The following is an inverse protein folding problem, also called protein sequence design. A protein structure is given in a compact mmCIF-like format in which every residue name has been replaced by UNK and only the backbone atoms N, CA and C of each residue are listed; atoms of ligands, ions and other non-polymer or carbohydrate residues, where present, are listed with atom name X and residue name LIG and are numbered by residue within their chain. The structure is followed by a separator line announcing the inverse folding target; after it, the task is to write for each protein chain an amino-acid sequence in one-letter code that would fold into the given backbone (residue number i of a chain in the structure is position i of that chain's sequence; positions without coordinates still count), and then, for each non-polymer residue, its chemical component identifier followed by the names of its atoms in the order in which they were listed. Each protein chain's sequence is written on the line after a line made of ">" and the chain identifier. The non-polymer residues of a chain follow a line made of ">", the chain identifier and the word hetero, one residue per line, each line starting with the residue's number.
data_IF_417663862906
#
_entry.id   IF_417663862906
#
_cell.length_a   1.000
_cell.length_b   1.000
_cell.length_c   1.000
_cell.angle_alpha   90.00
_cell.angle_beta   90.00
_cell.angle_gamma   90.00
#
_symmetry.space_group_name_H-M   'P 1'
#
loop_
_entity.id
_entity.type
_entity.pdbx_description
1 polymer ?
#
# COMPACT_ATOMS: atom_id res chain seq x y z
N UNK A 1 -9.49 5.14 20.20
CA UNK A 1 -9.76 5.95 19.11
C UNK A 1 -9.52 5.61 17.45
N UNK A 2 -10.05 5.88 16.58
CA UNK A 2 -10.88 5.25 15.41
C UNK A 2 -9.90 5.98 14.36
N UNK A 3 -9.02 4.82 13.40
CA UNK A 3 -7.78 4.99 12.65
C UNK A 3 -8.52 4.74 11.40
N UNK A 4 -8.78 5.50 10.54
CA UNK A 4 -9.53 5.05 9.02
C UNK A 4 -8.42 3.84 8.53
N UNK A 5 -9.49 3.36 8.26
CA UNK A 5 -9.15 1.70 7.53
C UNK A 5 -7.91 2.04 6.32
N UNK A 6 -7.55 3.12 5.75
CA UNK A 6 -6.86 3.17 4.54
C UNK A 6 -5.35 3.76 5.78
N UNK A 7 -5.78 4.72 6.79
CA UNK A 7 -4.73 5.37 7.20
C UNK A 7 -4.11 4.06 8.25
N UNK A 8 -4.50 2.77 8.84
CA UNK A 8 -3.81 1.92 9.39
C UNK A 8 -3.24 1.13 8.20
N UNK A 9 -3.61 0.74 7.28
CA UNK A 9 -3.11 -0.49 5.85
C UNK A 9 -1.76 1.04 5.30
N UNK A 10 -1.90 1.69 5.51
CA UNK A 10 -0.73 2.40 4.88
C UNK A 10 0.17 2.59 5.94
N UNK A 11 0.26 2.33 7.31
CA UNK A 11 1.00 3.03 8.10
C UNK A 11 1.74 1.60 8.06
N UNK A 12 1.17 0.32 7.95
CA UNK A 12 1.29 -1.22 8.12
C UNK A 12 2.26 -1.44 6.38
N UNK A 13 2.18 -1.01 5.64
CA UNK A 13 2.87 -0.70 4.51
C UNK A 13 4.05 -0.12 4.65
N UNK A 14 3.97 0.94 5.52
CA UNK A 14 4.77 1.49 5.32
C UNK A 14 5.89 1.34 5.76
N UNK A 15 5.47 0.54 7.04
CA UNK A 15 6.37 -0.29 8.09
C UNK A 15 7.67 -1.34 7.26
N UNK A 16 6.21 -1.66 6.52
CA UNK A 16 7.08 -3.28 6.10
C UNK A 16 8.21 -2.80 4.92
N UNK A 17 8.10 -1.36 4.21
CA UNK A 17 9.42 -0.84 3.53
C UNK A 17 10.32 -0.39 4.24
N UNK A 18 9.88 0.25 5.17
CA UNK A 18 11.12 0.34 6.08
C UNK A 18 11.88 -1.15 6.62
N UNK A 19 10.77 -1.93 6.71
CA UNK A 19 11.83 -3.14 7.37
C UNK A 19 12.77 -3.61 6.37
N UNK A 20 12.53 -3.79 5.03
CA UNK A 20 12.89 -4.11 3.73
C UNK A 20 12.27 -5.35 3.28
N UNK A 21 10.69 -5.55 4.01
CA UNK A 21 10.31 -6.86 3.45
C UNK A 21 9.77 -5.94 2.27
N UNK A 22 9.39 -5.03 1.40
CA UNK A 22 8.95 -4.85 0.20
C UNK A 22 10.49 -3.39 -0.18
N UNK A 23 10.96 -4.20 -1.00
CA UNK A 23 12.23 -3.66 -1.24
C UNK A 23 11.42 -2.43 -2.62
N UNK A 24 12.28 -1.18 -2.92
CA UNK A 24 11.62 -0.68 -3.54
C UNK A 24 10.99 -0.52 -4.77
N UNK A 25 12.06 -0.97 -5.45
CA UNK A 25 11.56 -1.46 -6.82
C UNK A 25 10.68 -2.26 -6.89
N UNK A 26 10.65 -3.43 -6.05
CA UNK A 26 9.92 -4.34 -6.16
C UNK A 26 8.49 -4.59 -6.34
N UNK A 27 7.78 -4.77 -6.71
CA UNK A 27 6.13 -5.40 -6.96
C UNK A 27 5.90 -5.67 -5.30
N UNK A 28 5.15 -4.68 -5.27
CA UNK A 28 4.01 -4.90 -3.68
C UNK A 28 2.98 -6.19 -3.67
N UNK A 29 2.54 -6.64 -3.14
CA UNK A 29 0.61 -7.60 -3.30
C UNK A 29 0.20 -6.31 -4.08
N UNK A 30 -0.59 -7.00 -5.14
CA UNK A 30 -1.90 -5.91 -5.78
C UNK A 30 -2.66 -5.62 -4.88
N UNK A 31 -3.64 -4.84 -5.41
CA UNK A 31 -4.59 -3.96 -4.56
C UNK A 31 -5.24 -5.21 -4.13
N UNK A 32 -6.00 -6.59 -5.14
CA UNK A 32 -6.89 -7.48 -4.98
C UNK A 32 -6.30 -8.11 -4.00
N UNK A 33 -4.86 -8.92 -3.67
CA UNK A 33 -4.58 -9.37 -2.55
C UNK A 33 -4.21 -8.50 -1.04
N UNK A 34 -4.25 -7.46 -1.06
CA UNK A 34 -4.14 -6.60 -0.14
C UNK A 34 -5.19 -6.58 0.23
N UNK A 35 -6.41 -6.41 -0.74
CA UNK A 35 -7.67 -6.32 0.16
C UNK A 35 -7.89 -7.48 0.42
N UNK A 36 -7.61 -8.40 0.12
CA UNK A 36 -7.66 -9.43 0.83
C UNK A 36 -7.34 -9.97 2.36
N UNK A 37 -6.22 -9.61 2.12
CA UNK A 37 -5.42 -9.72 3.14
C UNK A 37 -5.91 -9.19 4.51
N UNK A 38 -6.20 -7.76 4.09
CA UNK A 38 -6.79 -6.81 5.14
C UNK A 38 -8.32 -6.96 5.61
N UNK A 39 -8.89 -7.92 4.42
CA UNK A 39 -10.13 -8.32 4.65
C UNK A 39 -10.91 -6.63 4.36
N UNK A 40 -10.68 -5.72 3.33
CA UNK A 40 -10.68 -4.38 3.32
C UNK A 40 -11.11 -4.39 1.80
N UNK A 41 -11.96 -2.93 1.44
CA UNK A 41 -12.69 -3.05 -0.20
C UNK A 41 -11.05 -2.46 -0.68
N UNK A 42 -11.64 -2.61 -2.13
CA UNK A 42 -10.06 -2.27 -3.05
C UNK A 42 -9.81 -0.45 -2.98
N UNK A 43 -10.97 -0.20 -3.11
CA UNK A 43 -10.35 1.14 -3.14
C UNK A 43 -10.05 1.70 -1.74
N UNK A 44 -10.22 1.39 -0.45
CA UNK A 44 -9.63 1.54 0.61
C UNK A 44 -7.99 1.30 0.44
N UNK A 45 -7.89 -0.13 -0.26
CA UNK A 45 -6.35 -0.06 -0.76
C UNK A 45 -5.90 0.64 -1.49
N UNK A 46 -6.29 0.96 -2.35
CA UNK A 46 -5.92 2.27 -3.21
C UNK A 46 -5.82 3.38 -2.95
N UNK A 47 -6.76 3.81 -1.99
CA UNK A 47 -6.22 5.04 -0.94
C UNK A 47 -5.01 5.05 -0.37
N UNK A 48 -5.01 3.84 0.57
CA UNK A 48 -3.46 3.57 1.06
C UNK A 48 -2.08 3.43 0.40
N UNK A 49 -2.58 2.66 -0.56
CA UNK A 49 -1.18 2.80 -1.70
C UNK A 49 -1.27 4.39 -2.34
N UNK A 50 -1.88 4.92 -2.84
CA UNK A 50 -1.72 6.64 -3.42
C UNK A 50 -1.40 7.43 -2.32
N UNK A 51 -1.08 7.07 -1.15
CA UNK A 51 -0.88 7.87 0.15
C UNK A 51 0.26 8.02 0.09
N UNK A 52 1.13 6.23 -0.03
CA UNK A 52 2.32 6.30 -0.07
C UNK A 52 3.29 6.95 -1.36
N UNK A 53 2.61 6.58 -2.68
CA UNK A 53 3.04 6.99 -3.83
C UNK A 53 2.87 8.73 -3.81
N UNK A 54 2.19 9.60 -3.13
CA UNK A 54 2.44 10.96 -3.17
C UNK A 54 3.50 11.11 -1.98
N UNK A 55 3.84 10.21 -1.04
CA UNK A 55 4.51 10.73 -0.22
C UNK A 55 6.37 10.31 -0.50
N UNK A 56 6.34 9.53 -1.95
CA UNK A 56 7.37 9.19 -2.29
C UNK A 56 8.08 7.53 -1.19
N UNK A 57 7.24 6.99 -0.98
CA UNK A 57 7.96 6.02 -0.37
C UNK A 57 7.15 4.85 -1.61
N UNK A 58 6.45 5.03 -2.46
CA UNK A 58 5.95 3.85 -3.16
C UNK A 58 6.28 4.70 -4.64
N UNK A 59 6.71 4.06 -5.57
CA UNK A 59 6.29 5.09 -7.44
C UNK A 59 5.60 3.76 -7.77
N UNK A 60 4.63 5.16 -8.55
CA UNK A 60 3.83 4.72 -9.08
C UNK A 60 3.94 3.81 -10.39
N UNK A 61 3.15 3.02 -9.97
CA UNK A 61 3.29 1.75 -10.90
C UNK A 61 3.27 1.70 -12.39
N UNK A 62 4.17 1.48 -13.04
CA UNK A 62 4.04 2.01 -14.72
C UNK A 62 3.18 0.67 -15.15
N UNK A 63 2.49 1.16 -16.36
CA UNK A 63 2.21 -0.03 -17.34
C UNK A 63 2.67 -0.34 -17.99
N UNK A 64 2.98 -1.80 -18.05
CA UNK A 64 3.96 -2.50 -19.03
C UNK A 64 3.14 -2.09 -20.35
N UNK A 65 3.97 -2.13 -21.18
CA UNK A 65 3.74 -1.87 -22.01
C UNK A 65 3.44 -1.61 -23.16
#
# INVERSE_FOLDING_TARGET
>A
MNIPLHKKIRMDLLEKIQNGEYVENQLIPTEMELAEQYKVSRPTVRQAVQALVNEGYLEKRKKRG
#
